data_IF_000652108434
#
_entry.id   IF_000652108434
#
_cell.length_a   1.000
_cell.length_b   1.000
_cell.length_c   1.000
_cell.angle_alpha   90.00
_cell.angle_beta   90.00
_cell.angle_gamma   90.00
#
_symmetry.space_group_name_H-M   'P 1'
#
loop_
_entity.id
_entity.type
_entity.pdbx_description
1 polymer ?
#
# COMPACT_ATOMS: atom_id res chain seq x y z
N UNK A 1 -4.23 12.79 -11.65
CA UNK A 1 -2.84 11.84 -12.04
C UNK A 1 -2.96 10.90 -11.19
N UNK A 2 -3.02 9.70 -11.90
CA UNK A 2 -3.52 8.77 -11.47
C UNK A 2 -2.42 7.96 -10.41
N UNK A 3 -2.20 8.06 -8.81
CA UNK A 3 -1.75 7.13 -7.90
C UNK A 3 -1.67 5.94 -8.28
N UNK A 4 -0.73 5.32 -9.32
CA UNK A 4 -0.88 4.19 -9.54
C UNK A 4 0.65 3.56 -8.81
N UNK A 5 0.07 1.97 -7.61
CA UNK A 5 0.92 1.69 -7.18
C UNK A 5 1.18 0.44 -8.45
N UNK A 6 2.56 -0.16 -8.94
CA UNK A 6 2.67 -1.43 -9.50
C UNK A 6 2.08 -2.70 -9.11
N UNK A 7 1.87 -3.84 -9.46
CA UNK A 7 1.66 -4.97 -9.24
C UNK A 7 3.38 -5.28 -9.39
N UNK A 8 3.83 -6.14 -8.20
CA UNK A 8 5.54 -6.54 -8.69
C UNK A 8 6.22 -5.63 -7.87
N UNK A 9 5.77 -4.40 -7.69
CA UNK A 9 6.91 -3.49 -6.66
C UNK A 9 6.48 -3.33 -5.72
N UNK A 10 8.02 -2.79 -4.88
CA UNK A 10 7.74 -2.43 -3.02
C UNK A 10 7.46 -1.06 -3.00
N UNK A 11 6.62 -0.82 -2.36
CA UNK A 11 6.84 0.87 -1.75
C UNK A 11 6.63 1.11 -0.13
N UNK A 12 7.06 1.72 0.33
CA UNK A 12 6.53 2.42 1.58
C UNK A 12 5.65 3.30 1.27
N UNK A 13 4.20 2.47 2.44
CA UNK A 13 2.73 2.92 2.17
C UNK A 13 2.56 3.38 3.85
N UNK A 14 2.13 4.83 3.38
CA UNK A 14 1.24 5.49 4.61
C UNK A 14 -0.02 5.36 4.60
N UNK A 15 -0.53 4.90 6.25
CA UNK A 15 -2.27 4.18 5.73
C UNK A 15 -3.00 5.29 6.90
N UNK A 16 -3.98 5.95 6.89
CA UNK A 16 -4.62 6.21 8.06
C UNK A 16 -5.71 5.30 8.17
N UNK A 17 -5.13 4.80 9.37
CA UNK A 17 -6.56 3.87 10.07
C UNK A 17 -7.00 4.08 11.21
N UNK A 18 -8.20 4.67 11.47
CA UNK A 18 -9.22 5.64 12.35
C UNK A 18 -8.50 6.68 13.11
N UNK A 19 -7.52 7.15 12.59
CA UNK A 19 -6.85 8.60 12.92
C UNK A 19 -5.69 8.28 12.98
N UNK A 20 -5.43 7.30 13.39
CA UNK A 20 -3.43 6.72 13.35
C UNK A 20 -3.07 6.56 11.92
N UNK A 21 -1.68 6.86 11.86
CA UNK A 21 -0.80 6.86 10.57
C UNK A 21 0.05 5.54 11.15
N UNK A 22 -0.35 4.43 10.45
CA UNK A 22 0.49 3.30 10.10
C UNK A 22 1.90 3.31 8.66
N UNK A 23 2.56 3.16 9.00
CA UNK A 23 3.74 2.92 8.00
C UNK A 23 3.80 1.22 7.80
N UNK A 24 3.94 0.98 6.37
CA UNK A 24 4.56 -0.16 5.65
C UNK A 24 5.16 -0.12 4.94
N UNK A 25 6.10 -1.14 4.76
CA UNK A 25 7.23 -1.62 3.33
C UNK A 25 6.67 -3.13 2.82
N UNK A 26 5.67 -2.69 1.87
CA UNK A 26 5.67 -3.92 1.08
C UNK A 26 5.34 -4.24 -0.41
N UNK A 27 5.28 -5.42 -0.95
CA UNK A 27 5.16 -5.87 -2.29
C UNK A 27 4.27 -5.34 -2.58
N UNK A 28 3.68 -4.97 -3.70
CA UNK A 28 2.12 -5.21 -4.38
C UNK A 28 2.08 -6.63 -4.86
N UNK A 29 0.84 -7.10 -5.06
CA UNK A 29 0.53 -8.15 -4.98
C UNK A 29 -0.82 -8.25 -5.64
N UNK A 30 -1.58 -7.25 -5.94
CA UNK A 30 -3.17 -6.78 -6.26
C UNK A 30 -3.64 -5.22 -6.25
N UNK A 31 -4.10 -4.84 -6.82
CA UNK A 31 -5.12 -3.46 -7.33
C UNK A 31 -6.34 -3.81 -8.08
N UNK A 32 -6.95 -2.94 -7.51
CA UNK A 32 -8.43 -2.71 -8.41
C UNK A 32 -8.77 -1.51 -8.16
N UNK A 33 -9.48 -0.94 -8.74
CA UNK A 33 -10.26 0.91 -8.55
C UNK A 33 -10.01 1.39 -7.48
N UNK A 34 -10.47 0.09 -6.11
CA UNK A 34 -10.90 0.60 -4.66
C UNK A 34 -9.82 0.22 -3.61
N UNK A 35 -8.95 -0.84 -4.23
CA UNK A 35 -8.00 -1.61 -2.73
C UNK A 35 -6.73 -1.64 -3.39
N UNK A 36 -6.02 -1.82 -2.86
CA UNK A 36 -4.58 -2.20 -2.83
C UNK A 36 -4.30 -3.42 -1.91
N UNK A 37 -3.54 -4.58 -2.54
CA UNK A 37 -3.28 -5.57 -1.33
C UNK A 37 -1.55 -5.86 -1.48
N UNK A 38 -1.12 -5.91 -0.45
CA UNK A 38 0.30 -5.70 -0.41
C UNK A 38 0.44 -6.78 0.60
N UNK A 39 2.14 -7.95 0.28
CA UNK A 39 2.73 -8.40 1.22
C UNK A 39 3.96 -7.80 2.16
N UNK A 40 4.08 -8.06 3.34
CA UNK A 40 5.04 -7.09 4.51
C UNK A 40 6.29 -8.22 4.09
N UNK A 41 7.38 -7.79 4.94
CA UNK A 41 8.42 -8.92 5.06
C UNK A 41 8.48 -9.99 6.21
N UNK A 42 7.17 -9.92 6.55
CA UNK A 42 6.98 -10.91 8.03
C UNK A 42 5.58 -12.15 7.24
N UNK A 43 5.42 -11.85 5.66
CA UNK A 43 4.45 -12.36 5.00
C UNK A 43 2.70 -12.38 5.53
N UNK A 44 2.71 -10.69 6.19
CA UNK A 44 1.92 -10.77 6.47
C UNK A 44 1.15 -10.13 5.01
N UNK A 45 0.19 -10.07 4.90
CA UNK A 45 -0.97 -10.09 3.59
C UNK A 45 -1.98 -9.14 4.30
N UNK A 46 -1.93 -7.54 3.76
CA UNK A 46 -2.83 -6.75 3.58
C UNK A 46 -3.37 -6.04 2.72
N UNK A 47 -4.67 -5.72 3.32
CA UNK A 47 -5.47 -5.14 1.83
C UNK A 47 -5.96 -3.91 2.55
N UNK A 48 -6.25 -2.75 1.56
CA UNK A 48 -6.53 -1.51 2.33
C UNK A 48 -7.23 -0.49 1.24
N UNK A 49 -8.25 0.13 1.47
CA UNK A 49 -8.89 1.01 0.39
C UNK A 49 -7.91 2.25 0.24
N UNK A 50 -7.61 2.51 -1.29
CA UNK A 50 -6.82 3.53 -1.34
C UNK A 50 -7.14 4.62 -0.76
N UNK A 51 -8.39 5.36 -0.35
CA UNK A 51 -8.41 6.63 -0.32
C UNK A 51 -8.67 6.41 1.41
N UNK A 52 -7.69 5.28 1.79
CA UNK A 52 -6.86 5.72 3.26
C UNK A 52 -5.44 5.77 3.17
N UNK A 53 -4.85 6.19 2.21
CA UNK A 53 -3.67 6.44 1.55
C UNK A 53 -3.23 7.28 1.39
N UNK A 54 -1.90 7.76 2.49
CA UNK A 54 -1.72 9.45 2.54
C UNK A 54 -0.94 9.50 1.73
N UNK A 55 0.12 8.89 1.40
CA UNK A 55 1.52 8.56 0.57
C UNK A 55 2.46 7.39 0.45
N UNK A 56 2.68 7.20 -0.60
CA UNK A 56 3.16 6.36 -0.87
C UNK A 56 4.94 6.77 -1.59
N UNK A 57 6.07 5.54 -1.26
CA UNK A 57 7.22 5.90 -2.13
C UNK A 57 7.76 4.10 -2.74
N UNK A 58 8.52 4.52 -4.18
CA UNK A 58 8.85 3.19 -4.51
C UNK A 58 10.42 2.73 -3.81
N UNK A 59 10.27 1.73 -3.29
CA UNK A 59 11.89 1.33 -2.79
C UNK A 59 12.73 1.28 -4.00
N UNK A 60 13.29 1.61 -4.21
CA UNK A 60 15.07 0.89 -5.39
C UNK A 60 15.97 0.26 -4.77
#
# INVERSE_FOLDING_TARGET
GDNIMNIGDTYIIRIDVEGKIYTYTGKIISEDDNFVTFIDKYNNTFSYNKNKILSFEVVK
#
